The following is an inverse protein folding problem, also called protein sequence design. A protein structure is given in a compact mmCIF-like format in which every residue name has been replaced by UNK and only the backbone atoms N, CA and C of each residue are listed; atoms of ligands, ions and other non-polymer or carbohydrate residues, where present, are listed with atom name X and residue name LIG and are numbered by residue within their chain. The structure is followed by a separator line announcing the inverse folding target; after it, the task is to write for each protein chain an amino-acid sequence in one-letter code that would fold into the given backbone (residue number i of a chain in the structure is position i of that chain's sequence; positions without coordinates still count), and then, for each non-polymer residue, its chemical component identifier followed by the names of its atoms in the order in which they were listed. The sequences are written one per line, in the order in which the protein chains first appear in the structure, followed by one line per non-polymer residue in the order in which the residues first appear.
data_IF_569194540439
#
_entry.id   IF_569194540439
#
_cell.length_a   1.000
_cell.length_b   1.000
_cell.length_c   1.000
_cell.angle_alpha   90.00
_cell.angle_beta   90.00
_cell.angle_gamma   90.00
#
_symmetry.space_group_name_H-M   'P 1'
#
loop_
_entity.id
_entity.type
_entity.pdbx_description
1 polymer ?
#
# COMPACT_ATOMS: atom_id res chain seq x y z
N UNK A 1 -19.48 1.37 -28.40
CA UNK A 1 -20.27 -0.29 -29.40
C UNK A 1 -19.02 -0.63 -30.47
N UNK A 2 -18.30 -1.84 -30.29
CA UNK A 2 -17.55 -2.62 -31.21
C UNK A 2 -18.60 -3.34 -32.51
N UNK A 3 -17.72 -2.90 -33.25
CA UNK A 3 -17.73 -3.14 -34.76
C UNK A 3 -18.09 -4.68 -34.89
N UNK A 4 -19.03 -5.20 -35.19
CA UNK A 4 -19.57 -6.09 -35.41
C UNK A 4 -18.10 -6.47 -36.82
N UNK A 5 -18.05 -8.13 -36.38
CA UNK A 5 -16.88 -9.16 -37.03
C UNK A 5 -17.41 -8.65 -38.76
N UNK A 6 -16.35 -8.76 -39.44
CA UNK A 6 -17.24 -8.84 -40.86
C UNK A 6 -17.33 -10.19 -41.60
N UNK A 7 -18.35 -10.21 -41.77
CA UNK A 7 -19.36 -11.97 -42.91
C UNK A 7 -18.14 -11.97 -43.72
N UNK A 8 -16.86 -12.77 -43.79
CA UNK A 8 -16.45 -13.40 -44.95
C UNK A 8 -17.19 -14.51 -45.27
N UNK A 9 -17.98 -14.67 -46.33
CA UNK A 9 -18.85 -15.79 -46.83
C UNK A 9 -17.48 -16.88 -47.65
N UNK A 10 -16.74 -17.27 -46.93
CA UNK A 10 -15.82 -18.64 -47.86
C UNK A 10 -15.80 -19.59 -46.88
N UNK A 11 -16.88 -20.54 -47.82
CA UNK A 11 -16.23 -21.71 -47.78
C UNK A 11 -16.43 -22.71 -46.08
N UNK A 12 -17.15 -23.05 -45.74
CA UNK A 12 -17.59 -24.14 -44.46
C UNK A 12 -17.01 -23.86 -43.15
N UNK A 13 -16.15 -22.55 -42.97
CA UNK A 13 -16.05 -22.57 -41.56
C UNK A 13 -16.26 -21.60 -41.09
N UNK A 14 -17.58 -21.26 -39.54
CA UNK A 14 -18.45 -20.60 -39.33
C UNK A 14 -17.56 -19.30 -38.43
N UNK A 15 -17.66 -18.43 -38.65
CA UNK A 15 -16.72 -17.17 -38.52
C UNK A 15 -16.92 -17.33 -36.97
N UNK A 16 -15.71 -17.20 -35.86
CA UNK A 16 -16.01 -16.74 -34.47
C UNK A 16 -15.75 -17.96 -33.84
N UNK A 17 -15.92 -19.05 -34.06
CA UNK A 17 -15.90 -20.85 -33.86
C UNK A 17 -14.95 -20.88 -32.69
N UNK A 18 -13.54 -20.12 -33.20
CA UNK A 18 -12.28 -20.72 -32.24
C UNK A 18 -12.19 -19.59 -31.23
N UNK A 19 -13.06 -18.30 -31.11
CA UNK A 19 -13.02 -17.28 -30.13
C UNK A 19 -14.11 -18.11 -29.13
N UNK A 20 -15.32 -19.01 -29.53
CA UNK A 20 -16.49 -19.09 -28.22
C UNK A 20 -15.79 -19.22 -27.23
N UNK A 21 -14.75 -20.76 -26.72
CA UNK A 21 -14.65 -20.92 -25.32
C UNK A 21 -13.73 -19.93 -24.17
N UNK A 22 -13.03 -18.51 -24.98
CA UNK A 22 -12.59 -17.67 -24.83
C UNK A 22 -13.86 -16.58 -24.01
N UNK A 23 -14.64 -16.73 -25.15
CA UNK A 23 -15.84 -15.97 -24.98
C UNK A 23 -16.62 -16.50 -23.71
N UNK A 24 -16.87 -17.80 -23.68
CA UNK A 24 -17.31 -18.01 -22.19
C UNK A 24 -17.09 -17.70 -21.07
N UNK A 25 -15.75 -18.25 -20.97
CA UNK A 25 -14.29 -17.83 -20.12
C UNK A 25 -14.54 -16.87 -19.42
N UNK A 26 -14.65 -15.16 -20.27
CA UNK A 26 -15.06 -13.97 -20.05
C UNK A 26 -16.30 -13.99 -19.64
N UNK A 27 -16.99 -14.38 -20.24
CA UNK A 27 -18.74 -14.17 -19.58
C UNK A 27 -18.70 -14.80 -18.04
N UNK A 28 -17.91 -16.01 -17.69
CA UNK A 28 -18.38 -16.28 -16.60
C UNK A 28 -17.65 -16.06 -15.40
N UNK A 29 -15.91 -15.70 -16.12
CA UNK A 29 -15.28 -15.12 -14.82
C UNK A 29 -15.92 -13.38 -14.54
N UNK A 30 -16.90 -12.68 -15.47
CA UNK A 30 -17.69 -11.69 -15.11
C UNK A 30 -18.81 -11.91 -13.91
N UNK A 31 -19.59 -12.55 -14.57
CA UNK A 31 -20.93 -12.70 -14.69
C UNK A 31 -21.46 -13.62 -13.41
N UNK A 32 -20.18 -14.32 -12.86
CA UNK A 32 -20.31 -15.56 -11.83
C UNK A 32 -19.07 -15.54 -10.33
N UNK A 33 -20.25 -15.80 -9.50
CA UNK A 33 -19.52 -16.34 -8.27
C UNK A 33 -19.96 -17.41 -7.16
N UNK A 34 -19.73 -17.26 -6.01
CA UNK A 34 -20.49 -18.32 -5.38
C UNK A 34 -21.44 -17.70 -5.16
N UNK A 35 -22.34 -16.55 -5.29
CA UNK A 35 -23.58 -16.58 -5.34
C UNK A 35 -24.39 -16.25 -6.64
N UNK A 36 -23.72 -16.11 -7.30
CA UNK A 36 -24.16 -15.99 -8.97
C UNK A 36 -23.09 -17.35 -9.68
N UNK A 37 -24.55 -17.59 -10.73
CA UNK A 37 -24.15 -18.82 -11.64
C UNK A 37 -24.96 -18.37 -13.07
N UNK A 38 -24.32 -18.79 -14.16
CA UNK A 38 -24.56 -18.27 -15.10
C UNK A 38 -25.60 -19.42 -16.18
N UNK A 39 -26.82 -19.00 -16.76
CA UNK A 39 -27.47 -19.84 -17.08
C UNK A 39 -26.91 -20.47 -18.72
N UNK A 40 -26.93 -21.69 -18.94
CA UNK A 40 -27.06 -21.66 -20.75
C UNK A 40 -27.58 -20.87 -21.79
N UNK A 41 -28.32 -20.32 -21.24
CA UNK A 41 -29.14 -19.58 -22.12
C UNK A 41 -28.80 -18.25 -22.02
N UNK A 42 -28.30 -17.62 -21.01
CA UNK A 42 -27.46 -16.13 -21.01
C UNK A 42 -26.54 -16.68 -21.75
N UNK A 43 -25.60 -17.41 -21.08
CA UNK A 43 -24.32 -17.08 -22.27
C UNK A 43 -24.40 -17.56 -23.58
N UNK A 44 -25.50 -18.33 -24.15
CA UNK A 44 -25.89 -17.96 -25.55
C UNK A 44 -26.36 -16.54 -26.17
N UNK A 45 -27.28 -16.21 -25.06
CA UNK A 45 -27.83 -14.50 -25.94
C UNK A 45 -25.79 -13.82 -25.67
N UNK A 46 -25.39 -13.96 -24.60
CA UNK A 46 -23.70 -13.07 -25.07
C UNK A 46 -23.16 -13.34 -26.21
N UNK A 47 -23.21 -14.96 -26.58
CA UNK A 47 -22.31 -15.63 -27.63
C UNK A 47 -23.16 -14.78 -28.71
N UNK A 48 -24.14 -14.42 -28.60
CA UNK A 48 -24.98 -13.62 -30.01
C UNK A 48 -24.20 -12.67 -30.35
N UNK A 49 -24.24 -11.54 -29.27
CA UNK A 49 -23.90 -10.59 -29.78
C UNK A 49 -22.91 -10.63 -30.51
N UNK A 50 -21.78 -11.65 -30.43
CA UNK A 50 -20.27 -11.56 -31.34
C UNK A 50 -20.74 -12.35 -32.25
N UNK A 51 -22.07 -12.86 -33.08
CA UNK A 51 -22.81 -13.72 -34.10
C UNK A 51 -22.32 -14.97 -34.20
N UNK A 52 -21.99 -15.18 -32.69
CA UNK A 52 -21.83 -17.07 -33.00
C UNK A 52 -22.91 -17.81 -32.12
N UNK A 53 -23.46 -18.69 -32.89
CA UNK A 53 -25.08 -19.50 -32.55
C UNK A 53 -24.35 -20.85 -31.78
N UNK A 54 -24.63 -20.99 -30.62
CA UNK A 54 -24.14 -22.41 -29.61
C UNK A 54 -25.92 -22.89 -29.44
N UNK A 55 -25.21 -24.16 -28.99
CA UNK A 55 -26.25 -25.03 -28.23
C UNK A 55 -26.16 -25.13 -26.90
N UNK A 56 -26.73 -25.89 -26.16
CA UNK A 56 -26.24 -26.05 -24.58
C UNK A 56 -25.40 -27.18 -24.60
N UNK A 57 -25.14 -28.10 -25.34
CA UNK A 57 -23.96 -29.42 -25.56
C UNK A 57 -22.78 -28.78 -25.94
N UNK A 58 -22.78 -27.76 -27.15
CA UNK A 58 -21.81 -26.75 -27.06
C UNK A 58 -21.20 -26.36 -26.51
N UNK A 59 -21.97 -25.69 -25.27
CA UNK A 59 -21.60 -24.56 -24.31
C UNK A 59 -20.66 -26.13 -23.18
N UNK A 60 -21.27 -26.90 -22.84
CA UNK A 60 -21.04 -27.53 -21.97
C UNK A 60 -19.44 -28.00 -22.74
N UNK A 61 -19.22 -28.81 -23.57
CA UNK A 61 -18.08 -29.16 -24.23
C UNK A 61 -17.24 -28.29 -24.30
N UNK A 62 -17.29 -26.46 -24.57
CA UNK A 62 -15.91 -25.59 -24.49
C UNK A 62 -16.03 -25.27 -22.88
N UNK A 63 -16.77 -25.81 -21.81
CA UNK A 63 -16.22 -25.84 -20.41
C UNK A 63 -15.41 -26.94 -19.91
N UNK A 64 -15.95 -28.35 -20.27
CA UNK A 64 -15.20 -29.40 -20.32
C UNK A 64 -13.41 -29.15 -20.97
N UNK A 65 -13.78 -28.27 -22.42
CA UNK A 65 -12.51 -28.30 -22.51
C UNK A 65 -11.53 -27.37 -21.76
N UNK A 66 -12.13 -25.76 -21.18
CA UNK A 66 -11.56 -25.10 -20.48
C UNK A 66 -11.25 -25.84 -18.82
N UNK A 67 -12.21 -26.59 -18.12
CA UNK A 67 -11.47 -27.29 -17.05
C UNK A 67 -10.22 -28.34 -17.36
N UNK A 68 -10.08 -28.93 -18.38
CA UNK A 68 -9.00 -29.79 -18.82
C UNK A 68 -7.86 -29.30 -19.14
N UNK A 69 -7.80 -27.83 -19.69
CA UNK A 69 -6.68 -26.86 -19.76
C UNK A 69 -6.11 -26.48 -18.32
N UNK A 70 -7.59 -26.09 -17.55
CA UNK A 70 -7.05 -25.70 -16.43
C UNK A 70 -6.45 -27.19 -15.86
N UNK A 71 -6.59 -28.16 -15.78
CA UNK A 71 -5.95 -29.02 -14.87
C UNK A 71 -4.79 -29.83 -15.52
N UNK A 72 -4.69 -29.68 -16.86
CA UNK A 72 -3.18 -29.43 -17.66
C UNK A 72 -2.16 -28.37 -17.22
N UNK A 73 -2.50 -27.42 -17.00
CA UNK A 73 -1.71 -26.31 -16.16
C UNK A 73 -1.46 -26.74 -14.91
N UNK A 74 -2.48 -27.40 -13.63
CA UNK A 74 -2.05 -27.42 -12.37
C UNK A 74 -1.24 -28.59 -12.18
N UNK A 75 -1.75 -29.60 -13.22
CA UNK A 75 -0.23 -30.83 -13.16
C UNK A 75 1.09 -30.57 -14.19
N UNK A 76 1.17 -29.12 -14.14
CA UNK A 76 2.53 -29.26 -15.08
C UNK A 76 3.74 -28.72 -14.23
N UNK A 77 4.72 -29.54 -14.10
CA UNK A 77 5.72 -28.62 -13.32
C UNK A 77 5.85 -27.40 -13.34
N UNK A 78 4.96 -25.97 -12.96
CA UNK A 78 5.36 -24.90 -12.94
C UNK A 78 4.83 -24.16 -11.71
N UNK A 79 5.82 -23.51 -11.60
CA UNK A 79 5.68 -22.56 -9.95
C UNK A 79 4.16 -22.08 -10.00
N UNK A 80 3.71 -22.61 -8.48
CA UNK A 80 2.50 -22.55 -7.84
C UNK A 80 2.12 -21.57 -8.19
N UNK A 81 2.53 -20.10 -8.44
CA UNK A 81 2.49 -18.84 -8.45
C UNK A 81 2.21 -18.56 -10.75
N UNK A 82 2.44 -19.76 -11.94
CA UNK A 82 2.35 -19.53 -13.00
C UNK A 82 0.95 -20.10 -12.95
N UNK A 83 0.41 -20.78 -12.26
CA UNK A 83 -0.97 -21.82 -12.38
C UNK A 83 -2.16 -21.06 -12.63
N UNK A 84 -2.98 -21.31 -13.56
CA UNK A 84 -4.37 -20.97 -13.57
C UNK A 84 -5.22 -21.84 -12.94
N UNK A 85 -5.26 -21.84 -11.49
CA UNK A 85 -5.90 -21.96 -10.51
C UNK A 85 -7.51 -21.82 -10.71
N UNK A 86 -8.23 -22.14 -11.60
CA UNK A 86 -9.90 -22.82 -12.03
C UNK A 86 -10.89 -23.23 -12.04
N UNK A 87 -11.98 -23.23 -12.10
CA UNK A 87 -12.57 -24.88 -11.95
C UNK A 87 -13.80 -24.37 -12.58
N UNK A 88 -14.85 -24.52 -13.48
CA UNK A 88 -15.58 -24.43 -13.68
C UNK A 88 -16.82 -25.31 -13.28
N UNK A 89 -17.69 -25.22 -13.17
CA UNK A 89 -18.62 -26.36 -12.32
C UNK A 89 -20.41 -25.95 -12.70
N UNK A 90 -21.17 -26.60 -13.09
CA UNK A 90 -22.33 -26.70 -12.99
C UNK A 90 -23.67 -26.79 -11.73
N UNK A 91 -23.78 -25.80 -11.21
CA UNK A 91 -24.61 -25.58 -9.40
C UNK A 91 -26.25 -26.36 -9.88
N UNK A 92 -26.19 -27.11 -9.40
CA UNK A 92 -27.56 -27.61 -9.43
C UNK A 92 -28.86 -26.53 -8.87
N UNK A 93 -28.34 -26.22 -7.93
CA UNK A 93 -29.40 -25.28 -6.87
C UNK A 93 -29.47 -24.45 -7.81
N UNK A 94 -28.26 -23.22 -8.58
CA UNK A 94 -28.58 -22.38 -9.07
C UNK A 94 -29.36 -22.37 -11.05
N UNK A 95 -29.12 -23.71 -11.24
CA UNK A 95 -29.34 -24.13 -12.72
C UNK A 95 -28.77 -23.48 -13.86
N UNK A 96 -26.82 -23.41 -13.01
CA UNK A 96 -26.34 -22.65 -13.79
C UNK A 96 -24.41 -23.06 -14.04
N UNK A 97 -23.99 -22.61 -14.78
CA UNK A 97 -22.54 -22.24 -14.42
C UNK A 97 -21.32 -21.66 -13.64
N UNK A 98 -20.80 -21.84 -12.68
CA UNK A 98 -20.12 -20.86 -12.03
C UNK A 98 -18.72 -21.08 -11.77
N UNK A 99 -18.37 -20.62 -11.90
CA UNK A 99 -16.73 -20.71 -11.57
C UNK A 99 -16.57 -20.93 -9.71
N UNK A 100 -15.81 -21.69 -9.70
CA UNK A 100 -15.85 -22.65 -8.02
C UNK A 100 -14.30 -22.08 -7.41
N UNK A 101 -13.53 -22.24 -8.38
CA UNK A 101 -12.07 -21.83 -7.71
C UNK A 101 -11.46 -20.91 -8.37
N UNK A 102 -10.98 -19.58 -8.34
CA UNK A 102 -10.20 -18.85 -8.54
C UNK A 102 -8.98 -18.38 -7.49
N UNK A 103 -7.64 -18.54 -8.49
CA UNK A 103 -6.31 -18.32 -8.21
C UNK A 103 -6.68 -17.10 -6.66
N UNK A 104 -7.41 -16.34 -6.17
CA UNK A 104 -7.62 -15.39 -5.21
C UNK A 104 -8.96 -15.35 -4.85
N UNK A 105 -9.29 -14.78 -3.47
CA UNK A 105 -10.12 -14.73 -2.57
C UNK A 105 -11.26 -13.49 -2.68
N UNK A 106 -11.89 -13.50 -2.84
CA UNK A 106 -12.69 -11.88 -2.53
C UNK A 106 -12.51 -11.36 -1.25
N UNK A 107 -12.09 -11.75 -0.50
CA UNK A 107 -11.80 -11.08 0.60
C UNK A 107 -10.62 -10.54 0.66
N UNK A 108 -9.68 -11.51 -0.07
CA UNK A 108 -8.05 -10.90 -0.16
C UNK A 108 -8.48 -9.63 -1.50
N UNK A 109 -8.96 -9.80 -2.32
CA UNK A 109 -9.34 -8.60 -3.12
C UNK A 109 -10.29 -7.27 -2.62
N UNK A 110 -10.53 -7.67 -1.54
CA UNK A 110 -11.47 -6.47 -0.75
C UNK A 110 -10.80 -6.01 0.05
N UNK A 111 -9.92 -6.87 0.56
CA UNK A 111 -8.89 -6.00 1.79
C UNK A 111 -7.88 -5.30 1.11
N UNK A 112 -7.14 -5.74 -0.47
CA UNK A 112 -6.20 -4.67 -1.36
C UNK A 112 -7.09 -3.62 -1.90
N UNK A 113 -8.45 -3.68 -1.70
CA UNK A 113 -9.55 -2.42 -2.40
C UNK A 113 -8.98 -1.53 -0.78
N UNK A 114 -9.65 -1.91 -0.22
CA UNK A 114 -9.27 -1.23 1.45
C UNK A 114 -8.09 -0.62 1.41
N UNK A 115 -6.92 -1.39 1.41
CA UNK A 115 -5.62 -0.85 1.37
C UNK A 115 -5.16 0.50 0.25
N UNK A 116 -5.68 0.18 -0.72
CA UNK A 116 -5.60 1.08 -1.53
C UNK A 116 -6.69 2.59 -0.89
N UNK A 117 -7.96 2.43 -0.56
CA UNK A 117 -8.57 3.50 -0.26
C UNK A 117 -7.37 4.18 1.10
N UNK A 118 -6.95 3.08 2.02
CA UNK A 118 -6.56 3.57 3.41
C UNK A 118 -5.42 4.42 2.90
N UNK A 119 -5.16 4.27 2.04
CA UNK A 119 -3.40 4.92 1.57
C UNK A 119 -3.99 6.55 1.22
N UNK A 120 -2.77 7.30 1.70
CA UNK A 120 -2.40 8.76 2.05
C UNK A 120 -2.03 9.10 1.13
N UNK A 121 -0.92 8.63 0.78
CA UNK A 121 -0.02 9.17 -0.22
C UNK A 121 -0.05 9.07 -2.05
N UNK A 122 -1.24 8.71 -2.24
CA UNK A 122 -1.74 8.20 -3.51
C UNK A 122 -2.84 9.36 -3.55
N UNK A 123 -3.19 9.79 -5.26
CA UNK A 123 -4.14 10.58 -5.32
C UNK A 123 -5.63 9.70 -5.48
N UNK A 124 -6.54 10.56 -5.65
CA UNK A 124 -7.94 10.19 -6.27
C UNK A 124 -7.78 9.87 -7.57
N UNK A 125 -7.56 10.24 -8.57
CA UNK A 125 -7.52 9.32 -9.85
C UNK A 125 -6.55 8.07 -9.59
N UNK A 126 -5.76 8.30 -8.63
CA UNK A 126 -4.56 7.09 -9.16
C UNK A 126 -5.41 5.94 -7.88
N UNK A 127 -5.69 6.19 -6.96
CA UNK A 127 -7.22 5.06 -6.20
C UNK A 127 -8.23 4.71 -7.43
N UNK A 128 -8.35 5.33 -7.81
CA UNK A 128 -9.75 5.34 -8.55
C UNK A 128 -9.01 4.23 -9.65
N UNK A 129 -7.91 4.61 -10.36
CA UNK A 129 -7.29 3.50 -11.14
C UNK A 129 -7.16 2.12 -10.66
N UNK A 130 -6.12 1.85 -9.46
CA UNK A 130 -6.00 1.04 -8.45
C UNK A 130 -7.08 -0.12 -8.09
N UNK A 131 -8.23 0.81 -8.21
CA UNK A 131 -9.53 -0.24 -7.48
C UNK A 131 -10.17 -0.88 -8.79
N UNK A 132 -10.01 0.06 -10.28
CA UNK A 132 -10.52 -0.33 -11.05
C UNK A 132 -9.40 -1.86 -11.66
N UNK A 133 -8.23 -2.07 -11.32
CA UNK A 133 -7.42 -2.75 -12.04
C UNK A 133 -8.09 -3.81 -10.96
N UNK A 134 -8.84 -3.95 -9.54
CA UNK A 134 -8.90 -4.71 -8.86
C UNK A 134 -10.34 -5.18 -8.98
N UNK A 135 -11.30 -4.44 -9.35
CA UNK A 135 -12.36 -4.35 -10.00
C UNK A 135 -12.43 -5.32 -11.57
N UNK A 136 -11.31 -5.48 -11.85
CA UNK A 136 -11.23 -6.27 -13.41
C UNK A 136 -10.95 -7.61 -13.19
N UNK A 137 -10.98 -8.16 -11.23
CA UNK A 137 -10.51 -9.58 -10.90
C UNK A 137 -11.73 -9.83 -10.51
N UNK A 138 -12.60 -8.99 -10.48
CA UNK A 138 -14.01 -9.75 -9.66
C UNK A 138 -15.01 -9.87 -10.29
N UNK A 139 -16.35 -10.39 -9.76
CA UNK A 139 -17.51 -10.55 -10.73
C UNK A 139 -17.96 -8.92 -10.57
N UNK A 140 -19.59 -8.77 -11.33
CA UNK A 140 -20.52 -7.59 -11.36
C UNK A 140 -21.40 -7.48 -9.68
N UNK A 141 -21.22 -8.53 -9.38
CA UNK A 141 -22.09 -8.20 -7.91
C UNK A 141 -20.92 -8.22 -7.45
N UNK A 142 -19.83 -8.75 -6.73
CA UNK A 142 -18.26 -8.12 -6.42
C UNK A 142 -18.34 -7.08 -6.54
N UNK A 143 -18.12 -6.47 -7.37
CA UNK A 143 -17.90 -5.01 -7.68
C UNK A 143 -18.97 -4.05 -6.92
N UNK A 144 -20.26 -4.69 -6.85
CA UNK A 144 -21.34 -3.95 -6.37
C UNK A 144 -20.73 -4.16 -4.75
N UNK A 145 -20.51 -4.77 -4.17
CA UNK A 145 -20.15 -5.12 -2.96
C UNK A 145 -18.91 -4.69 -2.53
N UNK A 146 -17.66 -4.50 -3.67
CA UNK A 146 -16.85 -3.70 -3.03
C UNK A 146 -16.86 -1.97 -2.78
N UNK A 147 -18.34 -1.35 -3.59
CA UNK A 147 -18.56 0.05 -3.75
C UNK A 147 -19.55 0.24 -2.74
N UNK A 148 -20.09 -0.97 -2.11
CA UNK A 148 -21.01 -0.27 -0.52
C UNK A 148 -20.01 -0.21 0.65
N UNK A 149 -18.98 -0.45 0.85
CA UNK A 149 -18.25 -0.90 1.80
C UNK A 149 -17.03 0.36 2.80
N UNK A 150 -17.10 0.03 3.72
CA UNK A 150 -15.96 1.19 4.35
C UNK A 150 -16.04 2.55 4.55
N UNK A 151 -17.09 3.33 5.10
CA UNK A 151 -16.87 4.86 5.61
C UNK A 151 -15.64 4.91 5.92
N UNK A 152 -14.62 5.68 5.32
CA UNK A 152 -13.42 6.02 5.15
C UNK A 152 -13.61 7.91 5.92
N UNK A 153 -13.92 8.13 7.17
CA UNK A 153 -13.54 9.46 7.23
C UNK A 153 -12.68 9.90 7.08
N UNK A 154 -12.46 11.13 6.61
CA UNK A 154 -12.06 12.51 6.35
C UNK A 154 -10.26 12.43 6.12
N UNK A 155 -9.74 11.75 5.61
CA UNK A 155 -8.47 11.45 4.72
C UNK A 155 -8.25 12.37 3.59
N UNK A 156 -7.18 13.44 3.77
CA UNK A 156 -6.77 14.26 2.89
C UNK A 156 -6.57 13.96 2.37
N UNK A 157 -6.26 13.34 0.60
CA UNK A 157 -5.18 12.66 -0.11
C UNK A 157 -4.75 13.49 -0.72
N UNK A 158 -3.09 13.30 -1.05
CA UNK A 158 -2.27 14.20 -2.11
C UNK A 158 -2.99 14.66 -2.83
N UNK A 159 -2.56 15.77 -3.47
CA UNK A 159 -2.82 16.10 -4.77
C UNK A 159 -1.63 15.88 -5.70
N UNK A 160 -0.28 15.30 -5.31
CA UNK A 160 0.53 14.77 -6.19
C UNK A 160 -0.08 13.71 -7.20
N UNK A 161 -0.25 14.00 -8.43
CA UNK A 161 0.02 12.84 -9.26
C UNK A 161 0.85 12.25 -9.57
N UNK A 162 1.83 12.65 -9.18
CA UNK A 162 3.31 11.90 -10.07
C UNK A 162 4.26 11.22 -8.64
N UNK A 163 3.15 10.77 -8.42
CA UNK A 163 3.87 9.99 -6.85
C UNK A 163 4.84 8.68 -7.30
N UNK A 164 3.97 8.26 -7.93
CA UNK A 164 4.49 6.75 -8.34
C UNK A 164 5.42 6.75 -9.66
N UNK A 165 5.60 7.87 -10.26
CA UNK A 165 6.72 8.01 -11.20
C UNK A 165 7.95 8.46 -10.33
N UNK A 166 7.79 9.31 -9.13
CA UNK A 166 8.57 9.83 -8.90
C UNK A 166 9.40 8.49 -7.62
N UNK A 167 8.88 7.49 -7.45
CA UNK A 167 8.87 6.36 -7.13
C UNK A 167 9.58 5.14 -7.83
N UNK A 168 9.32 5.17 -8.89
CA UNK A 168 9.99 4.94 -10.10
C UNK A 168 11.65 5.43 -10.28
N UNK A 169 11.85 6.75 -10.21
CA UNK A 169 12.77 7.40 -10.66
C UNK A 169 13.94 7.12 -9.43
N UNK A 170 13.02 7.01 -8.07
CA UNK A 170 14.09 7.11 -6.79
C UNK A 170 14.54 5.22 -6.70
N UNK A 171 13.78 4.65 -7.24
CA UNK A 171 14.26 3.21 -7.25
C UNK A 171 15.26 2.63 -7.85
N UNK A 172 15.09 3.56 -9.29
CA UNK A 172 16.31 3.40 -10.47
C UNK A 172 17.93 4.15 -10.02
N UNK A 173 17.52 4.85 -9.33
CA UNK A 173 18.83 5.98 -8.54
C UNK A 173 19.23 4.73 -7.26
N UNK A 174 18.69 4.53 -6.47
CA UNK A 174 19.06 3.35 -5.70
C UNK A 174 19.46 2.18 -5.87
N UNK A 175 19.38 1.59 -7.31
CA UNK A 175 19.85 0.82 -7.79
C UNK A 175 21.25 1.12 -8.38
N UNK A 176 21.17 2.27 -9.48
CA UNK A 176 22.31 2.62 -9.71
C UNK A 176 22.90 3.37 -9.07
N UNK A 177 23.18 3.66 -7.55
CA UNK A 177 23.93 4.21 -6.34
C UNK A 177 23.97 5.46 -7.21
N UNK A 178 22.71 6.60 -7.48
CA UNK A 178 23.27 7.80 -8.36
C UNK A 178 22.68 8.61 -7.29
N UNK A 179 22.98 10.20 -7.01
CA UNK A 179 21.81 11.31 -6.67
C UNK A 179 20.50 11.36 -7.19
N UNK A 180 19.67 12.32 -6.65
CA UNK A 180 18.47 12.69 -6.97
C UNK A 180 18.58 14.09 -6.94
N UNK A 181 17.59 14.98 -7.97
CA UNK A 181 17.21 16.02 -7.62
C UNK A 181 15.74 16.28 -7.82
N UNK A 182 15.28 17.22 -6.78
CA UNK A 182 13.68 17.27 -6.35
C UNK A 182 13.50 18.38 -6.17
N UNK A 183 12.20 19.44 -6.17
CA UNK A 183 11.73 20.29 -5.06
C UNK A 183 10.92 20.13 -4.49
N UNK A 184 10.88 20.46 -3.27
CA UNK A 184 10.00 19.81 -2.29
C UNK A 184 9.65 20.95 -1.36
N UNK A 185 7.97 20.68 -1.30
CA UNK A 185 6.96 21.26 -1.55
C UNK A 185 6.80 21.25 0.18
N UNK A 186 5.72 22.41 0.37
CA UNK A 186 4.88 22.72 1.70
C UNK A 186 3.49 23.69 0.95
N UNK A 187 2.65 23.80 2.16
CA UNK A 187 1.25 24.51 1.76
C UNK A 187 1.71 25.82 2.63
N UNK A 188 0.97 26.63 1.99
CA UNK A 188 0.83 28.08 2.51
C UNK A 188 -0.71 28.68 3.22
N UNK A 189 -0.24 29.34 4.33
CA UNK A 189 -1.77 29.43 4.72
C UNK A 189 -2.62 29.95 4.16
N UNK A 190 -2.13 31.34 2.77
CA UNK A 190 -3.01 31.19 1.64
C UNK A 190 -4.00 31.07 0.95
N UNK A 191 -3.24 29.68 0.53
CA UNK A 191 -3.94 28.62 -0.47
C UNK A 191 -3.58 27.06 0.37
N UNK A 192 -4.36 26.43 0.64
CA UNK A 192 -4.40 25.36 1.56
C UNK A 192 -5.34 24.03 0.85
N UNK A 193 -5.25 24.46 -0.77
CA UNK A 193 -5.01 23.53 -1.79
C UNK A 193 -3.73 23.30 -2.54
N UNK A 194 -3.08 24.24 -2.84
CA UNK A 194 -2.18 24.36 -3.61
C UNK A 194 -0.35 24.53 -2.87
N UNK A 195 0.66 23.41 -3.25
CA UNK A 195 1.91 23.75 -2.12
C UNK A 195 2.98 24.10 -2.95
N UNK A 196 3.42 24.80 -2.24
CA UNK A 196 4.61 25.88 -2.98
C UNK A 196 6.01 25.61 -2.58
N UNK A 197 7.12 25.43 -3.39
CA UNK A 197 8.31 25.28 -3.12
C UNK A 197 9.03 25.83 -2.20
N UNK A 198 9.94 24.96 -1.39
CA UNK A 198 10.61 25.32 -0.39
C UNK A 198 11.74 26.31 -0.78
N UNK A 199 12.82 26.63 -0.01
CA UNK A 199 13.99 27.51 -0.38
C UNK A 199 13.56 28.06 -1.85
N UNK A 200 12.56 29.23 -1.94
CA UNK A 200 12.33 29.71 -2.99
C UNK A 200 12.11 28.74 -4.46
N UNK A 201 12.08 27.62 -4.61
CA UNK A 201 12.07 27.17 -5.91
C UNK A 201 13.41 26.12 -6.06
N UNK A 202 14.79 26.50 -5.09
CA UNK A 202 16.15 25.53 -5.61
C UNK A 202 15.74 24.22 -5.06
N UNK A 203 16.19 23.56 -6.43
CA UNK A 203 16.34 22.00 -6.11
C UNK A 203 17.37 21.34 -4.96
N UNK A 204 17.02 20.43 -3.97
CA UNK A 204 17.25 19.41 -3.64
C UNK A 204 17.86 18.36 -4.11
N UNK A 205 19.18 18.18 -4.18
CA UNK A 205 20.42 17.40 -4.61
C UNK A 205 20.14 16.23 -3.21
N UNK A 206 20.08 15.29 -3.21
CA UNK A 206 19.78 13.97 -2.29
C UNK A 206 20.55 13.00 -2.68
N UNK A 207 21.30 11.85 -1.71
CA UNK A 207 21.71 10.69 -1.78
C UNK A 207 20.34 9.80 -1.19
N UNK A 208 19.83 8.84 -1.95
CA UNK A 208 18.31 8.16 -2.24
C UNK A 208 19.31 6.67 -1.51
N UNK A 209 18.79 6.32 -0.19
CA UNK A 209 18.78 4.59 -0.03
C UNK A 209 17.72 3.77 0.40
N UNK A 210 16.77 4.57 0.74
CA UNK A 210 15.35 3.67 1.15
C UNK A 210 14.24 4.51 0.90
N UNK A 211 13.03 3.65 0.62
CA UNK A 211 11.69 3.91 0.48
C UNK A 211 11.30 3.22 2.40
N UNK A 212 10.45 3.87 2.60
CA UNK A 212 10.21 3.30 3.62
C UNK A 212 8.42 4.09 3.33
N UNK A 213 7.66 3.09 4.43
CA UNK A 213 5.86 3.16 4.56
C UNK A 213 6.11 3.58 6.59
N UNK A 214 5.49 4.67 6.92
CA UNK A 214 5.22 4.56 7.96
C UNK A 214 4.01 5.24 8.16
N UNK A 215 3.27 5.46 8.87
CA UNK A 215 1.46 5.97 9.18
C UNK A 215 1.11 6.61 7.96
N UNK A 216 0.74 5.36 6.84
CA UNK A 216 0.37 5.45 5.33
C UNK A 216 1.07 6.82 4.53
N UNK A 217 1.84 7.28 4.99
CA UNK A 217 2.85 7.57 3.70
C UNK A 217 4.18 6.83 3.75
N UNK A 218 4.48 7.98 2.24
CA UNK A 218 5.62 7.20 1.85
C UNK A 218 6.95 8.25 2.05
N UNK A 219 8.25 7.70 2.90
CA UNK A 219 9.57 8.42 2.81
C UNK A 219 10.40 7.59 2.30
N UNK A 220 11.27 9.08 1.50
CA UNK A 220 12.62 8.44 1.31
C UNK A 220 13.69 8.56 2.39
N UNK A 221 14.27 7.90 3.25
CA UNK A 221 15.62 7.96 3.48
C UNK A 221 16.65 8.31 2.56
N UNK A 222 16.70 9.57 2.78
CA UNK A 222 18.55 10.43 1.86
C UNK A 222 18.96 10.79 2.69
N UNK A 223 20.41 10.67 2.32
CA UNK A 223 22.11 11.53 3.05
C UNK A 223 21.73 13.03 2.24
N UNK A 224 22.04 13.78 3.21
CA UNK A 224 22.00 15.11 2.81
C UNK A 224 23.62 15.62 2.88
N UNK A 225 24.12 15.39 2.07
CA UNK A 225 25.58 16.27 2.15
C UNK A 225 25.79 17.68 2.61
N UNK A 226 24.88 18.58 2.96
CA UNK A 226 25.28 19.90 2.73
C UNK A 226 25.16 19.26 4.76
N UNK A 227 24.23 19.12 4.97
CA UNK A 227 24.17 18.48 6.87
C UNK A 227 24.93 17.51 6.92
N UNK A 228 25.23 16.67 5.64
CA UNK A 228 26.65 15.31 6.67
C UNK A 228 25.38 14.11 7.34
N UNK A 229 24.26 14.23 7.49
CA UNK A 229 23.21 13.23 8.26
C UNK A 229 22.84 13.01 7.07
N UNK A 230 21.43 11.39 7.91
CA UNK A 230 20.58 11.15 6.95
C UNK A 230 19.43 11.55 7.58
N UNK A 231 18.33 12.17 6.23
CA UNK A 231 17.45 13.02 6.41
C UNK A 231 15.93 12.04 5.76
N UNK A 232 14.95 12.08 5.84
CA UNK A 232 13.69 11.45 5.79
C UNK A 232 12.94 12.61 4.94
N UNK A 233 12.16 12.57 4.13
CA UNK A 233 11.56 12.99 3.20
C UNK A 233 10.20 12.42 2.81
N UNK A 234 8.81 13.47 2.69
CA UNK A 234 7.72 12.66 2.26
C UNK A 234 7.57 13.23 0.56
N UNK A 235 7.37 11.92 0.20
CA UNK A 235 7.23 11.41 -1.40
C UNK A 235 5.91 12.39 -1.60
N UNK A 236 5.13 12.38 -1.14
CA UNK A 236 3.86 13.31 -1.34
C UNK A 236 4.25 14.46 -1.84
N UNK A 237 5.44 15.33 -0.91
CA UNK A 237 5.59 16.80 -0.95
C UNK A 237 7.50 16.51 -2.00
N UNK A 238 7.25 15.62 -2.93
CA UNK A 238 8.31 16.24 -3.91
C UNK A 238 7.71 15.86 -5.38
N UNK A 239 8.28 16.75 -5.82
CA UNK A 239 8.19 17.31 -6.86
C UNK A 239 9.26 17.15 -8.32
N UNK A 240 9.01 16.61 -9.36
CA UNK A 240 10.10 16.69 -10.26
C UNK A 240 11.14 16.24 -10.21
N UNK A 241 11.14 14.68 -9.61
CA UNK A 241 11.90 13.65 -8.83
C UNK A 241 13.03 13.10 -10.40
N UNK A 242 14.28 13.88 -10.73
CA UNK A 242 15.06 13.36 -11.67
C UNK A 242 16.15 12.89 -11.36
N UNK A 243 17.31 11.95 -11.80
CA UNK A 243 18.16 11.18 -11.78
C UNK A 243 19.58 11.97 -11.81
N UNK A 244 20.35 12.29 -11.03
CA UNK A 244 21.83 13.03 -11.32
C UNK A 244 22.60 12.42 -10.94
N UNK A 245 23.42 11.78 -12.32
CA UNK A 245 24.03 10.81 -12.28
C UNK A 245 25.67 11.26 -12.08
N UNK A 246 25.36 11.80 -10.99
CA UNK A 246 26.69 11.63 -9.89
C UNK A 246 26.18 10.37 -8.48
N UNK A 247 27.69 9.93 -8.36
CA UNK A 247 27.62 9.08 -7.67
C UNK A 247 26.96 9.74 -6.16
N UNK A 248 26.18 8.21 -5.25
CA UNK A 248 25.51 8.82 -4.19
C UNK A 248 26.58 9.01 -2.66
N UNK A 249 26.66 10.00 -1.83
CA UNK A 249 27.21 9.79 -0.64
C UNK A 249 26.72 9.11 0.86
N UNK A 250 27.72 8.95 1.48
CA UNK A 250 26.50 8.80 2.76
C UNK A 250 26.56 7.64 2.91
N UNK A 251 28.01 6.44 2.73
CA UNK A 251 27.40 5.03 2.61
C UNK A 251 27.93 4.41 4.56
N UNK A 252 28.81 5.11 4.65
CA UNK A 252 29.11 4.80 6.09
C UNK A 252 27.75 5.66 6.94
N UNK A 253 27.09 6.66 6.65
CA UNK A 253 26.39 6.97 7.18
C UNK A 253 24.50 5.89 7.32
N UNK A 254 24.57 5.58 6.56
CA UNK A 254 23.35 4.60 6.20
C UNK A 254 23.59 3.25 6.55
N UNK A 255 24.85 2.53 6.83
CA UNK A 255 25.31 1.32 7.36
C UNK A 255 25.23 1.04 8.90
N UNK A 256 25.42 2.40 9.39
CA UNK A 256 25.32 2.26 10.88
C UNK A 256 23.39 2.30 11.16
N UNK A 257 22.66 2.82 10.02
CA UNK A 257 20.86 2.17 10.73
C UNK A 257 20.93 1.16 10.50
N UNK A 258 20.01 0.68 11.16
CA UNK A 258 19.34 -0.66 11.37
C UNK A 258 17.79 -0.98 10.67
N UNK A 259 17.56 -1.07 9.62
CA UNK A 259 16.47 -0.89 9.14
C UNK A 259 15.22 -2.03 9.51
N UNK A 260 15.68 -2.95 10.36
CA UNK A 260 14.49 -3.32 10.88
C UNK A 260 13.98 -2.84 11.80
N UNK A 261 14.22 -2.09 12.98
CA UNK A 261 14.25 -1.07 13.66
C UNK A 261 14.00 0.24 13.61
N UNK A 262 14.53 0.63 12.28
CA UNK A 262 14.43 2.04 12.56
C UNK A 262 13.13 2.52 12.52
N UNK A 263 11.69 2.54 12.03
CA UNK A 263 10.35 2.74 12.19
C UNK A 263 10.41 2.64 13.39
N UNK A 264 10.39 2.02 14.69
CA UNK A 264 10.46 1.95 16.14
C UNK A 264 11.36 2.75 16.80
N UNK A 265 12.26 3.10 15.93
CA UNK A 265 13.14 4.23 17.14
C UNK A 265 12.49 5.52 16.95
N UNK A 266 11.98 5.98 15.32
CA UNK A 266 11.83 7.14 14.75
C UNK A 266 10.22 7.60 14.85
N UNK A 267 10.35 9.00 15.90
CA UNK A 267 8.79 9.24 16.12
C UNK A 267 8.58 10.23 14.93
N UNK A 268 7.33 9.90 14.35
CA UNK A 268 6.73 9.98 13.19
C UNK A 268 7.60 10.82 11.89
N UNK A 269 8.94 9.99 11.84
CA UNK A 269 9.94 10.16 10.96
C UNK A 269 10.43 11.02 11.12
N UNK A 270 10.86 11.81 12.09
CA UNK A 270 11.99 12.73 12.33
C UNK A 270 12.92 12.52 13.20
N UNK A 271 14.16 12.78 12.98
CA UNK A 271 15.52 11.33 13.18
C UNK A 271 16.29 12.57 14.34
N UNK A 272 16.92 12.19 15.03
CA UNK A 272 17.53 12.73 16.40
C UNK A 272 18.95 11.98 16.68
N UNK A 273 19.17 12.29 17.99
CA UNK A 273 20.35 11.16 18.57
C UNK A 273 19.86 9.95 18.91
N UNK A 274 20.27 8.79 18.40
CA UNK A 274 20.26 7.42 18.94
C UNK A 274 20.49 7.40 20.57
N UNK A 275 19.15 7.18 21.57
CA UNK A 275 19.74 6.88 22.96
C UNK A 275 19.15 5.91 23.62
N UNK A 276 19.47 5.22 24.60
CA UNK A 276 18.99 3.71 25.52
C UNK A 276 18.04 4.64 26.14
N UNK A 277 16.52 4.94 25.89
CA UNK A 277 15.62 5.47 26.87
C UNK A 277 15.35 4.60 27.76
N UNK A 278 14.55 4.42 28.98
CA UNK A 278 13.98 3.58 29.81
C UNK A 278 12.54 4.79 30.49
N UNK A 279 11.45 3.98 29.92
CA UNK A 279 10.28 4.67 30.37
C UNK A 279 9.40 4.36 30.71
N UNK A 280 9.10 4.53 32.52
CA UNK A 280 8.17 4.29 32.97
C UNK A 280 6.39 4.22 32.58
N UNK A 281 5.64 3.43 32.37
CA UNK A 281 4.63 3.29 32.37
C UNK A 281 3.39 2.47 33.27
N UNK A 282 2.38 3.26 33.41
CA UNK A 282 0.84 2.43 33.89
C UNK A 282 0.77 1.17 33.49
N UNK A 283 0.58 0.12 34.06
CA UNK A 283 0.13 -0.71 33.16
C UNK A 283 -0.55 -1.31 32.55
N UNK A 284 -1.76 -0.57 32.41
CA UNK A 284 -3.00 -0.44 31.43
C UNK A 284 -2.66 0.06 30.06
N UNK A 285 -1.12 0.46 29.85
CA UNK A 285 -0.10 1.08 28.45
C UNK A 285 0.66 -0.01 28.19
N UNK A 286 0.23 -1.54 28.75
CA UNK A 286 1.64 -2.07 27.69
C UNK A 286 1.24 -2.69 26.62
N UNK A 287 -0.22 -2.52 26.21
CA UNK A 287 -0.32 -2.90 24.40
C UNK A 287 0.20 -2.05 23.48
N UNK A 288 -0.06 -0.73 24.32
CA UNK A 288 0.31 0.40 23.34
C UNK A 288 1.98 0.73 23.38
N UNK A 289 2.64 0.03 24.78
CA UNK A 289 4.06 -0.01 24.57
C UNK A 289 4.88 -1.00 23.49
N UNK A 290 4.02 -2.21 24.03
CA UNK A 290 4.38 -3.21 23.02
C UNK A 290 4.41 -3.03 21.41
N UNK A 291 3.23 -2.70 21.27
CA UNK A 291 3.00 -2.33 19.84
C UNK A 291 3.99 -0.92 19.19
N UNK A 292 3.92 0.16 19.92
CA UNK A 292 4.93 0.94 19.67
C UNK A 292 6.96 0.26 19.76
N UNK A 293 7.46 -0.72 20.64
CA UNK A 293 8.72 -0.70 20.63
C UNK A 293 9.32 -2.04 20.27
N UNK A 294 7.91 -2.99 20.42
CA UNK A 294 7.93 -4.36 19.80
C UNK A 294 8.85 -4.99 21.42
N UNK A 295 8.75 -6.33 20.61
CA UNK A 295 9.63 -7.38 21.44
C UNK A 295 11.16 -7.75 20.94
N UNK A 296 11.38 -7.54 20.23
CA UNK A 296 13.01 -7.57 20.04
C UNK A 296 13.94 -7.68 21.43
N UNK A 297 15.25 -8.00 20.52
CA UNK A 297 16.19 -8.63 21.42
C UNK A 297 16.78 -7.16 22.37
N UNK A 298 16.16 -6.41 21.63
CA UNK A 298 16.91 -4.32 21.92
C UNK A 298 15.97 -4.27 23.19
N UNK A 299 14.81 -4.64 23.14
CA UNK A 299 13.88 -3.77 24.42
C UNK A 299 13.69 -4.65 25.19
N UNK A 300 13.49 -4.34 26.08
CA UNK A 300 13.24 -4.60 27.65
C UNK A 300 12.05 -4.40 28.65
N UNK A 301 11.56 -5.36 28.78
CA UNK A 301 10.65 -4.86 29.85
C UNK A 301 10.03 -5.51 31.04
N UNK A 302 10.31 -4.76 32.32
CA UNK A 302 10.22 -5.03 33.93
C UNK A 302 9.47 -4.57 34.04
N UNK A 303 8.42 -5.29 35.77
CA UNK A 303 7.75 -4.82 36.65
C UNK A 303 8.47 -3.96 37.01
N UNK A 304 7.90 -2.79 37.50
CA UNK A 304 7.78 -1.77 38.52
C UNK A 304 6.77 -1.48 39.56
N UNK A 305 6.53 -2.23 40.30
CA UNK A 305 5.76 -2.36 41.33
C UNK A 305 4.36 -3.14 40.72
N UNK A 306 3.32 -2.64 41.76
CA UNK A 306 2.35 -3.37 41.21
C UNK A 306 0.98 -2.55 40.21
N UNK A 307 1.67 -1.40 40.09
CA UNK A 307 1.01 -0.30 39.01
C UNK A 307 1.87 -0.20 37.62
N UNK A 308 2.94 -0.45 37.59
CA UNK A 308 4.02 0.29 36.78
C UNK A 308 4.65 -1.02 35.86
N UNK A 309 5.44 -0.90 35.07
CA UNK A 309 6.30 -1.52 34.45
C UNK A 309 7.27 -0.12 33.44
N UNK A 310 9.12 -1.00 33.24
CA UNK A 310 9.26 0.06 32.48
C UNK A 310 9.89 -0.66 31.49
N UNK A 311 9.90 0.25 30.19
CA UNK A 311 10.50 0.00 28.93
C UNK A 311 11.53 0.42 28.49
N UNK A 312 12.61 -0.01 28.04
CA UNK A 312 14.03 0.07 27.63
C UNK A 312 14.46 0.10 26.25
N UNK A 313 14.47 0.52 25.69
CA UNK A 313 14.69 0.70 23.99
C UNK A 313 15.83 1.95 23.46
N UNK A 314 15.99 1.89 22.50
CA UNK A 314 16.78 2.89 21.20
C UNK A 314 15.50 3.70 20.91
N UNK A 315 15.82 4.78 21.21
CA UNK A 315 15.01 5.93 20.69
C UNK A 315 16.20 6.80 20.08
N UNK A 316 15.53 7.69 18.88
CA UNK A 316 15.91 8.70 18.48
C UNK A 316 15.28 10.08 18.97
N UNK A 317 16.15 10.43 19.75
CA UNK A 317 15.39 12.00 20.61
C UNK A 317 15.08 13.01 20.11
N UNK A 318 14.16 13.52 19.90
CA UNK A 318 13.63 14.98 19.20
C UNK A 318 12.23 15.17 19.79
N UNK A 319 11.80 16.27 19.36
CA UNK A 319 10.32 16.93 20.22
C UNK A 319 8.91 15.97 19.72
N UNK A 320 8.83 15.48 18.69
CA UNK A 320 7.68 14.82 18.34
C UNK A 320 7.91 13.27 19.32
N UNK A 321 8.95 12.79 20.12
CA UNK A 321 9.04 11.71 21.02
C UNK A 321 9.10 11.88 22.12
N UNK A 322 9.32 13.23 22.71
CA UNK A 322 9.07 13.96 24.11
C UNK A 322 7.09 14.26 23.45
N UNK A 323 6.58 14.77 22.68
CA UNK A 323 4.92 15.06 22.19
C UNK A 323 4.36 13.28 22.49
N UNK A 324 5.25 12.62 22.07
CA UNK A 324 4.41 11.51 22.16
C UNK A 324 4.36 10.52 23.53
N UNK A 325 5.01 10.93 24.23
CA UNK A 325 5.38 10.57 25.93
C UNK A 325 4.28 11.57 26.64
N UNK A 326 4.19 12.99 26.36
CA UNK A 326 3.31 13.87 27.06
C UNK A 326 2.13 13.27 26.59
N UNK A 327 1.50 12.95 25.52
CA UNK A 327 0.12 12.11 25.29
C UNK A 327 -0.45 11.28 26.07
N UNK A 328 0.91 10.67 26.97
CA UNK A 328 0.25 9.77 27.97
C UNK A 328 -0.07 10.85 29.28
N UNK A 329 -0.14 11.26 29.72
CA UNK A 329 -0.23 12.73 30.05
C UNK A 329 1.15 11.89 31.91
N UNK A 330 -0.19 12.02 33.30
CA UNK A 330 0.63 11.42 34.42
C UNK A 330 0.68 9.58 34.77
N UNK A 331 0.34 9.10 33.06
CA UNK A 331 0.67 7.16 32.69
C UNK A 331 2.14 7.18 32.31
N UNK A 332 2.85 7.94 32.12
CA UNK A 332 4.03 8.38 31.16
C UNK A 332 4.83 8.85 32.09
N UNK A 333 6.57 8.15 31.79
CA UNK A 333 7.54 9.16 32.45
C UNK A 333 8.88 8.75 32.79
N UNK A 334 9.68 9.32 31.09
CA UNK A 334 10.67 9.21 31.31
C UNK A 334 11.93 9.10 32.44
N UNK A 335 12.71 7.93 32.75
CA UNK A 335 13.11 7.93 34.04
C UNK A 335 14.91 7.66 33.82
N UNK A 336 15.32 7.47 32.25
CA UNK A 336 16.29 7.47 31.91
C UNK A 336 17.18 7.93 30.18
N UNK A 337 17.99 7.76 29.97
CA UNK A 337 19.07 8.55 30.68
C UNK A 337 19.00 10.08 31.18
N UNK A 338 19.58 10.62 32.12
CA UNK A 338 19.50 11.81 32.61
C UNK A 338 19.02 13.07 31.64
N UNK A 339 20.00 13.54 30.90
CA UNK A 339 20.11 14.32 29.83
C UNK A 339 18.39 14.45 29.06
N UNK A 340 17.93 13.18 29.05
CA UNK A 340 16.90 13.25 28.12
C UNK A 340 15.72 13.06 28.74
N UNK A 341 15.77 12.84 30.32
CA UNK A 341 15.20 13.57 31.59
C UNK A 341 14.87 14.97 31.46
N UNK A 342 16.21 16.07 31.31
CA UNK A 342 16.34 17.07 31.48
C UNK A 342 15.54 17.72 30.45
N UNK A 343 15.80 17.33 29.03
CA UNK A 343 15.42 17.20 27.55
C UNK A 343 13.90 17.24 27.59
N UNK A 344 13.54 16.61 28.13
CA UNK A 344 11.63 16.45 28.88
C UNK A 344 11.55 17.74 29.53
N UNK A 345 12.23 18.02 30.21
CA UNK A 345 11.61 19.35 31.34
C UNK A 345 11.49 20.53 30.79
N UNK A 346 12.98 20.46 29.89
CA UNK A 346 13.00 21.58 29.15
C UNK A 346 11.74 22.04 28.44
N UNK A 347 11.53 20.76 27.17
CA UNK A 347 10.27 20.58 26.42
C UNK A 347 8.75 21.01 26.68
N UNK A 348 8.59 20.28 28.22
CA UNK A 348 7.36 21.29 28.79
C UNK A 348 7.59 22.78 29.47
N UNK A 349 8.47 22.67 29.89
CA UNK A 349 8.58 24.23 30.45
C UNK A 349 8.18 25.52 28.73
N UNK A 350 9.15 25.06 28.10
CA UNK A 350 8.89 25.65 26.81
C UNK A 350 7.53 25.63 26.44
N UNK A 351 6.67 24.60 26.48
CA UNK A 351 5.04 24.63 26.40
C UNK A 351 4.39 25.42 26.70
N UNK A 352 4.68 25.31 28.30
CA UNK A 352 4.02 26.34 29.64
C UNK A 352 4.17 27.44 29.33
N UNK A 353 5.25 27.80 29.02
CA UNK A 353 5.84 29.74 28.69
C UNK A 353 4.66 30.07 27.74
N UNK A 354 4.32 28.93 26.85
CA UNK A 354 3.89 29.62 25.29
C UNK A 354 1.94 30.34 26.26
N UNK A 355 1.74 29.55 27.00
CA UNK A 355 0.21 29.81 28.03
C UNK A 355 0.52 30.63 28.82
N UNK A 356 1.50 30.79 29.39
CA UNK A 356 1.75 32.24 30.61
C UNK A 356 2.25 33.50 29.97
N UNK A 357 2.33 33.49 28.43
CA UNK A 357 2.87 34.94 27.85
C UNK A 357 1.47 35.41 27.12
N UNK A 358 0.53 35.04 27.17
CA UNK A 358 -0.77 35.68 26.59
C UNK A 358 -1.62 36.33 27.97
#
# INVERSE_FOLDING_TARGET
MASPIPNSDQGGKRPGQKFKSLLVWQYLLKHTDDDHAASSEAIKEHLREYGITADRHSIARDIDALNELFAIDAAAEIDDRDRLNYEIIYDTSKRGYKIACRPYDFEELRLLAECVRASKFISKSQEDHLLTTIEDLCSESQIEELHNEVYLVGRNKTSNRHIMRSMLRINQAIKGKWKISFKYLKYTLNDRSTQVARRGGKDYIRSPYKLIINDGNYYLLAYDSEKESMMTYRLDRMQGVEIVKQPRDGAAAYDKIDMRTYTQRVFSMFGGEDKFVSIRFTNDLLDTAVERFGNGEEVFYRPDGKGHFVVSAHVEISKQFYAWVCGFYNKAKIISPPEVVEGMKEFLHGIADRYESE
#
